data_IF_212650314841
#
_entry.id   IF_212650314841
#
_cell.length_a   1.000
_cell.length_b   1.000
_cell.length_c   1.000
_cell.angle_alpha   90.00
_cell.angle_beta   90.00
_cell.angle_gamma   90.00
#
_symmetry.space_group_name_H-M   'P 1'
#
loop_
_entity.id
_entity.type
_entity.pdbx_description
1 polymer ?
#
# COMPACT_ATOMS: atom_id res chain seq x y z
N UNK A 1 44.30 42.97 -32.28
CA UNK A 1 43.94 43.37 -31.24
C UNK A 1 43.23 44.92 -31.68
N UNK A 2 42.17 45.08 -31.12
CA UNK A 2 41.59 44.69 -29.59
C UNK A 2 39.84 44.74 -29.62
N UNK A 3 39.45 44.29 -28.81
CA UNK A 3 38.05 44.54 -27.92
C UNK A 3 36.86 45.37 -28.47
N UNK A 4 35.84 44.18 -28.44
CA UNK A 4 34.69 44.97 -27.25
C UNK A 4 33.81 44.03 -27.65
N UNK A 5 32.98 42.95 -27.25
CA UNK A 5 32.58 42.10 -25.80
C UNK A 5 31.39 43.91 -25.52
N UNK A 6 29.81 43.28 -25.47
CA UNK A 6 28.81 43.60 -24.65
C UNK A 6 28.25 42.27 -24.34
N UNK A 7 28.43 42.10 -23.36
CA UNK A 7 27.21 41.36 -22.33
C UNK A 7 25.89 41.51 -21.80
N UNK A 8 24.60 40.65 -22.45
CA UNK A 8 23.38 40.84 -22.10
C UNK A 8 23.41 39.95 -20.74
N UNK A 9 22.72 40.57 -20.11
CA UNK A 9 22.83 40.20 -18.85
C UNK A 9 21.78 39.16 -18.53
N UNK A 10 23.02 37.82 -17.73
CA UNK A 10 22.14 36.61 -17.16
C UNK A 10 21.33 36.98 -16.23
N UNK A 11 19.98 36.73 -16.00
CA UNK A 11 18.86 36.94 -14.71
C UNK A 11 19.39 35.02 -14.56
N UNK A 12 19.94 34.74 -13.60
CA UNK A 12 19.91 33.58 -13.13
C UNK A 12 18.41 33.66 -11.82
N UNK A 13 17.51 33.49 -12.52
CA UNK A 13 16.52 32.86 -11.28
C UNK A 13 16.95 31.25 -10.81
N UNK A 14 17.38 31.00 -9.56
CA UNK A 14 17.54 29.22 -9.33
C UNK A 14 16.68 28.49 -9.67
N UNK A 15 17.03 27.30 -10.04
CA UNK A 15 16.21 26.31 -10.92
C UNK A 15 14.88 25.34 -10.17
N UNK A 16 14.31 25.35 -10.41
CA UNK A 16 13.00 24.23 -10.58
C UNK A 16 12.89 23.85 -11.49
N UNK A 17 13.48 23.13 -12.65
CA UNK A 17 13.15 22.60 -13.95
C UNK A 17 12.32 21.36 -13.45
N UNK A 18 10.96 21.39 -13.23
CA UNK A 18 9.85 20.37 -13.66
C UNK A 18 10.17 19.77 -15.35
N UNK A 19 10.68 18.89 -14.83
CA UNK A 19 10.34 17.77 -15.93
C UNK A 19 9.01 17.47 -16.04
N UNK A 20 8.07 17.85 -16.87
CA UNK A 20 6.97 17.59 -17.96
C UNK A 20 7.09 15.99 -18.45
N UNK A 21 6.37 15.23 -17.70
CA UNK A 21 5.96 14.10 -19.16
C UNK A 21 7.16 14.28 -19.88
N UNK A 22 8.02 12.50 -19.96
CA UNK A 22 8.66 11.99 -21.39
C UNK A 22 9.27 11.34 -21.19
N UNK A 23 10.18 10.61 -20.01
CA UNK A 23 10.80 9.98 -19.69
C UNK A 23 10.65 8.35 -19.33
N UNK A 24 10.07 8.00 -20.24
CA UNK A 24 9.80 6.54 -20.40
C UNK A 24 11.42 6.53 -21.17
N UNK A 25 12.17 6.63 -20.47
CA UNK A 25 14.03 6.54 -21.03
C UNK A 25 13.75 5.12 -21.74
N UNK A 26 14.39 5.35 -22.93
CA UNK A 26 14.42 4.01 -24.13
C UNK A 26 15.16 2.41 -22.67
N UNK A 27 15.98 3.40 -22.15
CA UNK A 27 16.21 2.16 -20.82
C UNK A 27 15.15 1.55 -20.30
N UNK A 28 14.45 1.70 -19.78
CA UNK A 28 13.06 1.39 -19.00
C UNK A 28 12.48 0.05 -20.05
N UNK A 29 12.71 0.75 -21.29
CA UNK A 29 11.93 -1.01 -22.15
C UNK A 29 12.66 -1.93 -21.79
N UNK A 30 14.08 -1.75 -21.95
CA UNK A 30 15.25 -3.40 -21.73
C UNK A 30 14.79 -3.72 -20.54
N UNK A 31 14.55 -3.62 -19.24
CA UNK A 31 14.17 -3.64 -18.03
C UNK A 31 12.88 -4.27 -17.72
N UNK A 32 11.64 -4.00 -18.44
CA UNK A 32 10.70 -4.44 -18.58
C UNK A 32 10.21 -5.54 -19.19
N UNK A 33 9.85 -6.98 -18.37
CA UNK A 33 9.93 -8.26 -19.13
C UNK A 33 8.45 -8.51 -19.18
N UNK A 34 7.61 -8.27 -18.67
CA UNK A 34 6.20 -8.45 -18.65
C UNK A 34 5.68 -7.25 -18.97
N UNK A 35 4.48 -6.65 -19.85
CA UNK A 35 3.10 -6.25 -19.25
C UNK A 35 2.21 -6.71 -20.02
N UNK A 36 1.18 -6.86 -18.81
CA UNK A 36 -0.24 -7.44 -19.00
C UNK A 36 -1.29 -6.51 -18.47
N UNK A 37 -2.05 -6.18 -19.61
CA UNK A 37 -3.24 -5.18 -19.56
C UNK A 37 -3.86 -6.26 -18.65
N UNK A 38 -4.87 -5.29 -17.87
CA UNK A 38 -5.97 -4.98 -16.74
C UNK A 38 -7.60 -4.79 -17.04
N UNK A 39 -7.87 -5.31 -18.12
CA UNK A 39 -9.07 -4.96 -18.59
C UNK A 39 -10.12 -4.14 -17.34
N UNK A 40 -10.52 -5.18 -16.62
CA UNK A 40 -11.70 -5.33 -15.69
C UNK A 40 -11.49 -4.16 -14.63
N UNK A 41 -9.91 -4.27 -14.45
CA UNK A 41 -9.44 -3.54 -12.46
C UNK A 41 -9.50 -1.93 -12.52
N UNK A 42 -10.41 -1.62 -11.48
CA UNK A 42 -10.69 -0.01 -11.50
C UNK A 42 -9.50 0.93 -10.98
N UNK A 43 -8.40 -0.11 -10.12
CA UNK A 43 -7.52 0.99 -9.96
C UNK A 43 -5.78 0.49 -10.32
N UNK A 44 -5.89 -0.99 -10.86
CA UNK A 44 -4.65 -0.82 -11.97
C UNK A 44 -5.22 -1.54 -13.25
N UNK A 45 -3.91 -0.84 -14.33
CA UNK A 45 -4.36 -0.77 -15.61
C UNK A 45 -3.47 -1.78 -15.84
N UNK A 46 -2.58 -2.40 -15.83
CA UNK A 46 -1.91 -3.52 -16.03
C UNK A 46 -0.59 -4.10 -15.04
N UNK A 47 -0.40 -4.66 -14.85
CA UNK A 47 0.39 -6.26 -14.25
C UNK A 47 1.86 -5.85 -15.22
N UNK A 48 3.07 -5.21 -14.79
CA UNK A 48 4.39 -5.01 -14.86
C UNK A 48 5.07 -5.85 -14.23
N UNK A 49 6.06 -6.70 -14.92
CA UNK A 49 7.17 -7.54 -14.59
C UNK A 49 8.69 -6.73 -15.04
N UNK A 50 9.40 -6.12 -13.97
CA UNK A 50 10.80 -5.28 -13.57
C UNK A 50 11.90 -6.04 -13.17
N UNK A 51 13.03 -5.78 -14.01
CA UNK A 51 13.95 -6.84 -13.78
C UNK A 51 15.10 -5.20 -14.08
N UNK A 52 15.90 -5.41 -12.72
CA UNK A 52 17.10 -4.04 -12.26
C UNK A 52 17.83 -3.80 -10.86
N UNK A 53 18.40 -3.92 -10.50
CA UNK A 53 18.94 -2.67 -9.61
C UNK A 53 18.05 -2.04 -8.80
N UNK A 54 18.47 -2.14 -7.36
CA UNK A 54 17.54 -1.14 -6.79
C UNK A 54 17.61 0.42 -6.35
N UNK A 55 17.47 0.98 -6.63
CA UNK A 55 18.22 2.32 -6.64
C UNK A 55 17.26 2.91 -6.17
N UNK A 56 17.86 4.81 -5.78
CA UNK A 56 16.84 5.34 -5.21
C UNK A 56 15.74 5.19 -3.88
N UNK A 57 16.54 4.57 -2.56
CA UNK A 57 15.52 3.50 -2.00
C UNK A 57 15.26 4.80 -0.92
N UNK A 58 14.39 5.01 -0.36
CA UNK A 58 13.62 5.97 0.29
C UNK A 58 12.42 5.17 1.51
N UNK A 59 12.75 5.01 2.80
CA UNK A 59 11.61 4.79 3.66
C UNK A 59 11.48 5.72 4.10
N UNK A 60 9.78 6.11 3.85
CA UNK A 60 8.85 7.56 4.49
C UNK A 60 8.34 7.08 5.75
N UNK A 61 9.44 7.55 6.75
CA UNK A 61 9.29 7.70 8.31
C UNK A 61 7.63 8.60 8.71
N UNK A 62 6.11 8.03 8.61
CA UNK A 62 5.73 9.42 8.57
C UNK A 62 4.62 8.70 9.80
N UNK A 63 4.06 9.37 10.55
CA UNK A 63 3.14 9.22 12.13
C UNK A 63 1.54 9.09 11.42
N UNK A 64 1.67 7.82 12.20
CA UNK A 64 0.57 7.11 12.53
C UNK A 64 -0.47 6.45 11.49
N UNK A 65 -0.62 7.15 10.53
CA UNK A 65 -1.35 6.43 8.89
C UNK A 65 -0.33 5.43 7.94
N UNK A 66 0.08 6.11 7.30
CA UNK A 66 1.46 5.72 6.24
C UNK A 66 2.92 5.09 6.78
N UNK A 67 3.44 4.51 8.03
CA UNK A 67 3.93 3.76 8.42
C UNK A 67 4.29 2.62 7.51
N UNK A 68 5.56 2.68 6.99
CA UNK A 68 6.21 1.35 6.33
C UNK A 68 6.07 1.93 5.11
N UNK A 69 5.63 2.62 4.23
CA UNK A 69 5.72 3.18 2.57
C UNK A 69 7.13 3.39 2.57
N UNK A 70 7.40 2.53 1.34
CA UNK A 70 8.99 2.46 0.98
C UNK A 70 8.68 2.90 -0.83
N UNK A 71 9.88 3.58 -1.18
CA UNK A 71 9.92 4.03 -2.10
C UNK A 71 11.11 3.82 -2.72
N UNK A 72 11.04 3.25 -4.10
CA UNK A 72 12.38 2.51 -4.66
C UNK A 72 12.40 3.15 -6.15
N UNK A 73 13.78 3.19 -6.94
CA UNK A 73 13.29 3.10 -8.18
C UNK A 73 14.01 1.86 -8.72
N UNK A 74 13.44 1.22 -9.61
CA UNK A 74 14.01 -0.19 -10.61
C UNK A 74 14.07 0.17 -11.68
N UNK A 75 15.83 0.73 -12.11
CA UNK A 75 15.87 1.19 -13.20
C UNK A 75 15.37 1.87 -13.90
N UNK A 76 15.33 3.17 -13.14
CA UNK A 76 14.40 4.73 -13.44
C UNK A 76 12.93 4.47 -13.52
N UNK A 77 12.17 3.52 -12.80
CA UNK A 77 10.46 3.39 -12.46
C UNK A 77 10.50 3.23 -11.26
N UNK A 78 10.02 4.37 -10.83
CA UNK A 78 9.27 4.56 -9.12
C UNK A 78 8.59 3.77 -8.80
N UNK A 79 8.81 3.12 -7.93
CA UNK A 79 7.65 1.77 -6.94
C UNK A 79 7.55 1.72 -5.77
N UNK A 80 6.58 1.99 -5.67
CA UNK A 80 5.93 2.44 -4.24
C UNK A 80 5.43 0.49 -3.54
N UNK A 81 6.36 0.77 -2.31
CA UNK A 81 5.96 -0.40 -1.31
C UNK A 81 5.14 0.03 -0.19
N UNK A 82 4.08 -0.98 0.31
CA UNK A 82 3.41 -0.71 1.58
C UNK A 82 3.51 -1.70 2.07
N UNK A 83 4.36 -1.64 3.29
CA UNK A 83 5.11 -2.97 3.93
C UNK A 83 4.56 -2.71 5.81
N UNK A 84 2.82 -2.04 5.52
CA UNK A 84 2.11 -2.10 6.49
C UNK A 84 2.53 -3.12 7.55
N UNK A 85 2.63 -3.85 7.73
CA UNK A 85 1.88 -5.06 8.33
C UNK A 85 2.47 -6.69 8.55
N UNK A 86 3.99 -6.48 8.14
CA UNK A 86 5.35 -8.07 8.52
C UNK A 86 6.75 -7.43 8.78
N UNK A 87 6.90 -7.38 10.30
CA UNK A 87 8.63 -7.39 10.16
C UNK A 87 9.14 -5.98 10.08
N UNK A 88 8.63 -5.01 10.23
CA UNK A 88 8.92 -3.93 9.39
C UNK A 88 10.50 -3.57 9.18
N UNK A 89 11.12 -3.59 10.33
CA UNK A 89 12.30 -3.80 10.41
C UNK A 89 13.39 -4.73 9.25
N UNK A 90 13.10 -6.02 9.45
CA UNK A 90 14.00 -7.09 8.61
C UNK A 90 13.61 -6.86 7.19
N UNK A 91 12.45 -6.86 6.85
CA UNK A 91 11.90 -6.86 5.53
C UNK A 91 12.80 -5.00 4.81
N UNK A 92 13.24 -4.43 5.82
CA UNK A 92 13.34 -2.83 5.41
C UNK A 92 14.52 -3.00 5.41
N UNK A 93 15.70 -3.59 6.11
CA UNK A 93 17.03 -4.00 6.36
C UNK A 93 17.55 -5.06 5.24
N UNK A 94 16.52 -5.95 4.64
CA UNK A 94 16.67 -7.34 3.53
C UNK A 94 16.76 -6.26 2.65
N UNK A 95 15.93 -5.14 1.82
CA UNK A 95 15.49 -4.52 0.77
C UNK A 95 16.43 -3.34 1.00
N UNK A 96 16.86 -2.86 2.21
CA UNK A 96 17.99 -1.90 1.97
C UNK A 96 19.17 -3.01 1.91
N UNK A 97 19.77 -3.56 2.57
CA UNK A 97 21.17 -4.26 1.78
C UNK A 97 20.85 -4.97 0.17
N UNK A 98 19.88 -4.98 -0.23
CA UNK A 98 19.98 -5.27 -1.26
C UNK A 98 20.22 -4.04 -2.49
N UNK A 99 19.70 -2.72 -1.91
CA UNK A 99 19.26 -1.71 -2.57
C UNK A 99 21.27 -0.93 -2.18
N UNK A 100 22.02 -1.38 -1.02
CA UNK A 100 23.48 -0.65 -0.97
C UNK A 100 24.00 -2.03 -1.88
N UNK A 101 24.11 -3.09 -2.34
CA UNK A 101 24.77 -4.18 -2.98
C UNK A 101 24.27 -4.07 -4.45
N UNK A 102 23.54 -3.21 -4.98
CA UNK A 102 23.11 -3.07 -5.62
C UNK A 102 22.61 -4.74 -7.05
N UNK A 103 22.15 -5.61 -5.70
CA UNK A 103 21.46 -6.80 -6.25
C UNK A 103 20.28 -6.54 -7.32
N UNK A 104 20.76 -7.03 -8.65
CA UNK A 104 19.49 -7.37 -9.64
C UNK A 104 18.14 -8.14 -8.69
N UNK A 105 17.26 -7.39 -9.40
CA UNK A 105 15.79 -8.05 -8.65
C UNK A 105 14.88 -7.94 -9.73
N UNK A 106 14.04 -9.07 -9.20
CA UNK A 106 12.66 -9.01 -10.19
C UNK A 106 11.64 -8.96 -9.55
N UNK A 107 10.64 -7.44 -10.12
CA UNK A 107 9.46 -7.64 -9.02
C UNK A 107 8.05 -7.48 -9.86
N UNK A 108 7.50 -7.84 -9.04
CA UNK A 108 5.51 -7.79 -9.88
C UNK A 108 5.36 -6.54 -9.68
N UNK A 109 4.89 -5.75 -10.21
CA UNK A 109 4.29 -4.56 -9.44
C UNK A 109 2.91 -4.28 -10.41
N UNK A 110 2.20 -3.85 -9.78
CA UNK A 110 0.65 -3.56 -10.50
C UNK A 110 0.77 -1.85 -10.80
N UNK A 111 0.75 -1.33 -12.25
CA UNK A 111 0.44 -0.02 -12.33
C UNK A 111 -0.68 0.32 -12.33
N UNK A 112 -0.46 1.81 -11.47
CA UNK A 112 -1.51 2.08 -11.21
C UNK A 112 -2.57 2.83 -12.22
N UNK A 113 -3.45 3.25 -12.29
CA UNK A 113 -4.49 4.39 -13.34
C UNK A 113 -3.88 5.46 -13.40
N UNK A 114 -3.23 6.12 -12.15
CA UNK A 114 -3.05 7.54 -12.02
C UNK A 114 -0.97 7.81 -12.03
N UNK A 115 -0.93 6.18 -12.80
CA UNK A 115 0.33 6.05 -13.47
C UNK A 115 1.72 5.83 -12.58
N UNK A 116 1.39 5.65 -10.80
CA UNK A 116 1.79 4.93 -9.81
C UNK A 116 2.56 3.60 -10.11
N UNK A 117 3.59 2.92 -9.78
CA UNK A 117 3.43 1.35 -9.63
C UNK A 117 3.55 1.08 -7.94
N UNK A 118 2.50 0.10 -8.01
CA UNK A 118 2.90 -0.27 -6.22
C UNK A 118 3.42 -1.92 -6.53
N UNK A 119 4.06 -1.84 -5.14
CA UNK A 119 4.97 -3.35 -4.85
C UNK A 119 3.88 -4.35 -4.57
N UNK A 120 3.74 -5.37 -5.48
CA UNK A 120 3.20 -6.85 -4.90
C UNK A 120 3.99 -8.05 -4.29
N UNK A 121 5.23 -8.08 -5.28
CA UNK A 121 6.20 -9.03 -4.78
C UNK A 121 7.44 -8.65 -5.76
N UNK A 122 8.82 -9.29 -4.47
CA UNK A 122 10.49 -9.13 -5.19
C UNK A 122 10.97 -10.14 -4.81
N UNK A 123 11.67 -10.53 -6.02
CA UNK A 123 12.95 -11.50 -5.94
C UNK A 123 13.69 -11.44 -6.04
N UNK A 124 15.02 -11.68 -5.66
CA UNK A 124 16.25 -11.49 -5.54
C UNK A 124 16.84 -12.25 -6.51
N UNK A 125 17.81 -11.89 -7.68
CA UNK A 125 18.39 -13.30 -7.85
C UNK A 125 19.24 -13.75 -6.96
N UNK A 126 18.78 -15.32 -7.19
CA UNK A 126 18.65 -16.42 -6.18
C UNK A 126 18.37 -16.82 -5.18
N UNK A 127 17.32 -15.94 -4.76
CA UNK A 127 16.54 -16.07 -3.97
C UNK A 127 15.15 -17.18 -4.24
N UNK A 128 14.96 -18.38 -3.55
CA UNK A 128 14.07 -19.28 -3.90
C UNK A 128 12.40 -18.56 -3.37
N UNK A 129 12.55 -17.77 -2.58
CA UNK A 129 11.71 -17.50 -1.69
C UNK A 129 11.30 -15.96 -1.96
N UNK A 130 10.00 -15.45 -2.41
CA UNK A 130 9.76 -13.74 -2.73
C UNK A 130 9.28 -12.99 -1.52
N UNK A 131 9.95 -11.58 -1.14
CA UNK A 131 9.74 -10.92 -0.91
C UNK A 131 8.56 -10.16 -0.86
N UNK A 132 6.98 -10.72 -0.30
CA UNK A 132 5.62 -10.05 -0.56
C UNK A 132 5.53 -9.03 0.48
N UNK A 133 5.47 -7.48 0.18
CA UNK A 133 5.04 -6.40 1.20
C UNK A 133 3.46 -6.51 1.96
N UNK A 134 2.60 -7.54 0.97
CA UNK A 134 1.15 -7.66 1.27
C UNK A 134 0.73 -9.01 1.11
N UNK A 135 0.94 -10.50 2.10
CA UNK A 135 -0.04 -10.98 1.86
C UNK A 135 -1.63 -10.42 2.01
N UNK A 136 -2.59 -10.84 1.37
CA UNK A 136 -3.34 -10.21 1.55
C UNK A 136 -4.17 -11.66 2.49
N UNK A 137 -3.23 -12.93 3.24
CA UNK A 137 -3.78 -13.43 3.31
C UNK A 137 -3.82 -12.96 5.04
N UNK A 138 -2.71 -12.25 5.40
CA UNK A 138 -2.05 -11.65 6.46
C UNK A 138 -3.20 -10.52 7.43
N UNK A 139 -4.21 -9.75 6.61
CA UNK A 139 -4.92 -8.78 6.43
C UNK A 139 -6.28 -9.19 6.45
N UNK A 140 -6.31 -10.45 5.79
CA UNK A 140 -7.81 -10.89 6.07
C UNK A 140 -7.89 -11.97 7.21
N UNK A 141 -6.80 -12.44 7.90
CA UNK A 141 -6.65 -13.03 9.30
C UNK A 141 -7.00 -12.41 10.91
N UNK A 142 -6.04 -11.26 9.99
CA UNK A 142 -6.23 -9.86 11.21
C UNK A 142 -7.76 -9.63 11.51
N UNK A 143 -8.52 -9.47 10.09
CA UNK A 143 -9.74 -8.63 9.94
C UNK A 143 -10.47 -9.95 10.80
N UNK A 144 -10.64 -11.64 9.99
CA UNK A 144 -11.33 -12.45 11.04
C UNK A 144 -11.13 -12.67 12.06
N UNK A 145 -9.71 -12.41 13.06
CA UNK A 145 -9.62 -12.58 14.55
C UNK A 145 -10.80 -11.08 15.24
N UNK A 146 -10.76 -9.64 14.44
CA UNK A 146 -10.71 -8.52 15.05
C UNK A 146 -12.31 -8.49 14.23
N UNK A 147 -13.22 -9.14 13.85
CA UNK A 147 -14.54 -8.92 13.01
C UNK A 147 -15.63 -9.35 14.72
N UNK A 148 -15.30 -11.02 15.16
CA UNK A 148 -16.09 -11.15 16.24
C UNK A 148 -16.39 -10.19 17.37
N UNK A 149 -15.48 -9.56 18.07
CA UNK A 149 -14.98 -8.70 18.65
C UNK A 149 -15.93 -7.23 18.16
N UNK A 150 -15.64 -6.91 17.39
CA UNK A 150 -16.22 -5.76 16.73
C UNK A 150 -17.50 -6.34 16.63
N UNK A 151 -18.35 -7.20 16.16
CA UNK A 151 -19.82 -8.23 16.25
C UNK A 151 -20.42 -8.18 18.00
N UNK A 152 -19.18 -8.24 18.58
CA UNK A 152 -19.91 -8.56 20.10
C UNK A 152 -20.23 -7.16 20.30
N UNK A 153 -19.04 -6.19 19.98
CA UNK A 153 -19.40 -4.95 21.10
C UNK A 153 -20.08 -3.79 20.42
N UNK A 154 -20.40 -4.16 18.82
CA UNK A 154 -21.73 -3.53 18.52
C UNK A 154 -23.26 -3.44 19.12
N UNK A 155 -23.02 -5.24 18.93
CA UNK A 155 -24.41 -5.96 19.92
C UNK A 155 -24.77 -5.33 21.54
N UNK A 156 -23.64 -5.80 22.25
CA UNK A 156 -23.46 -4.89 23.78
C UNK A 156 -23.02 -3.76 24.17
N UNK A 157 -23.38 -2.59 23.39
CA UNK A 157 -23.41 -1.28 22.97
C UNK A 157 -24.46 -0.80 22.38
N UNK A 158 -25.29 -1.61 21.60
CA UNK A 158 -26.50 -1.17 21.29
C UNK A 158 -27.82 -1.48 21.96
N UNK A 159 -27.52 -2.85 22.72
CA UNK A 159 -28.47 -3.15 23.83
C UNK A 159 -28.05 -2.26 24.69
N UNK A 160 -27.14 -2.11 25.64
CA UNK A 160 -26.69 -0.59 26.65
C UNK A 160 -26.80 0.33 26.51
N UNK A 161 -26.85 0.82 24.92
CA UNK A 161 -27.23 2.06 24.72
C UNK A 161 -29.26 2.47 24.34
N UNK A 162 -29.65 1.53 23.86
CA UNK A 162 -31.14 1.35 23.52
C UNK A 162 -32.04 1.30 25.47
N UNK A 163 -31.45 0.05 25.83
CA UNK A 163 -31.61 0.51 27.16
C UNK A 163 -31.58 1.82 28.65
N UNK A 164 -30.27 2.63 27.72
CA UNK A 164 -29.36 3.59 28.54
C UNK A 164 -30.76 4.89 28.51
N UNK A 165 -30.82 4.86 27.35
CA UNK A 165 -31.46 6.11 26.65
C UNK A 165 -33.20 5.93 26.68
N UNK A 166 -33.79 4.40 26.83
CA UNK A 166 -34.99 4.19 27.35
C UNK A 166 -35.63 4.74 28.81
N UNK A 167 -34.21 4.38 29.49
CA UNK A 167 -34.78 4.66 31.05
C UNK A 167 -34.33 5.85 31.13
N UNK A 168 -33.29 6.72 31.06
CA UNK A 168 -33.12 8.14 30.66
C UNK A 168 -34.32 9.01 30.35
N UNK A 169 -34.83 8.51 29.19
CA UNK A 169 -36.45 9.05 29.08
C UNK A 169 -37.42 9.05 29.66
N UNK A 170 -37.72 7.74 30.23
CA UNK A 170 -38.81 7.23 31.34
C UNK A 170 -38.94 7.93 32.41
N UNK A 171 -37.89 7.95 33.21
CA UNK A 171 -37.64 8.40 34.61
C UNK A 171 -37.41 9.75 34.75
N UNK A 172 -38.27 10.93 35.11
CA UNK A 172 -38.30 11.92 35.80
C UNK A 172 -37.44 11.95 36.91
N UNK A 173 -35.86 11.57 36.84
CA UNK A 173 -35.06 11.58 38.64
C UNK A 173 -33.75 12.16 38.03
N UNK A 174 -32.85 12.64 38.72
CA UNK A 174 -31.39 12.97 38.93
C UNK A 174 -30.88 11.92 38.26
N UNK A 175 -30.86 10.83 38.11
CA UNK A 175 -30.54 9.84 37.31
C UNK A 175 -30.93 9.91 36.00
N UNK A 176 -31.70 10.76 35.47
CA UNK A 176 -31.89 10.81 34.05
C UNK A 176 -30.40 11.16 33.34
N UNK A 177 -29.62 11.77 33.57
CA UNK A 177 -28.40 12.39 33.25
C UNK A 177 -27.81 11.62 32.87
N UNK A 178 -26.86 10.79 34.24
CA UNK A 178 -26.31 9.96 33.86
C UNK A 178 -26.61 8.67 33.07
N UNK A 179 -27.55 8.74 33.02
CA UNK A 179 -27.80 7.02 32.23
C UNK A 179 -27.94 7.86 30.38
N UNK A 180 -28.08 9.24 30.01
CA UNK A 180 -28.20 9.26 29.11
C UNK A 180 -26.15 10.11 28.45
N UNK A 181 -25.69 10.22 29.63
CA UNK A 181 -24.41 9.92 29.23
C UNK A 181 -23.94 8.60 28.88
N UNK A 182 -24.32 7.53 29.62
CA UNK A 182 -24.10 6.03 29.35
C UNK A 182 -24.21 5.92 27.91
N UNK A 183 -25.88 6.14 27.64
CA UNK A 183 -26.03 6.20 26.38
C UNK A 183 -25.48 6.46 25.29
N UNK A 184 -24.90 8.05 25.44
CA UNK A 184 -23.86 8.45 24.05
C UNK A 184 -22.33 7.94 24.38
N UNK A 185 -22.17 6.99 25.26
CA UNK A 185 -20.87 6.89 25.17
C UNK A 185 -20.79 5.48 24.67
N UNK A 186 -22.43 4.43 24.67
CA UNK A 186 -22.90 3.47 24.07
C UNK A 186 -22.94 3.38 22.39
N UNK A 187 -23.56 4.71 22.16
CA UNK A 187 -23.33 4.91 20.69
C UNK A 187 -22.31 5.50 20.17
N UNK A 188 -21.38 6.20 20.70
CA UNK A 188 -20.16 6.30 20.22
C UNK A 188 -19.08 4.94 20.54
N UNK A 189 -19.48 3.49 21.15
CA UNK A 189 -18.52 2.55 20.80
C UNK A 189 -19.38 1.64 19.83
N UNK A 190 -20.47 2.05 19.53
CA UNK A 190 -21.98 1.29 18.52
C UNK A 190 -21.05 2.06 17.07
N UNK A 191 -20.75 3.46 16.89
CA UNK A 191 -20.10 3.79 15.86
C UNK A 191 -18.50 3.22 15.62
N UNK A 192 -17.86 3.53 16.57
CA UNK A 192 -16.58 2.91 16.22
C UNK A 192 -16.22 1.17 15.75
N UNK A 193 -17.69 0.82 16.56
CA UNK A 193 -17.64 -1.16 15.89
C UNK A 193 -17.91 -0.91 14.10
N UNK A 194 -19.11 0.11 14.18
CA UNK A 194 -19.49 -0.29 12.38
C UNK A 194 -19.07 -0.20 11.80
N UNK A 195 -17.84 0.72 11.83
CA UNK A 195 -16.68 1.82 11.38
C UNK A 195 -15.59 0.57 10.80
N UNK A 196 -15.15 -0.41 12.17
CA UNK A 196 -14.60 -1.62 11.88
C UNK A 196 -15.18 -2.67 10.92
N UNK A 197 -16.56 -2.94 11.09
CA UNK A 197 -17.28 -3.85 10.61
C UNK A 197 -16.98 -3.41 8.53
N UNK A 198 -17.76 -2.12 8.41
CA UNK A 198 -17.38 -1.39 7.59
C UNK A 198 -16.00 -1.96 6.49
N UNK A 199 -15.13 -1.13 7.49
CA UNK A 199 -13.92 -1.22 6.64
C UNK A 199 -13.50 -2.73 6.28
N UNK A 200 -14.07 -3.46 7.19
CA UNK A 200 -13.29 -5.12 7.01
C UNK A 200 -14.31 -5.41 5.67
N UNK A 201 -15.63 -5.04 5.22
CA UNK A 201 -16.68 -5.89 4.03
C UNK A 201 -15.92 -5.00 3.29
N UNK A 202 -15.66 -3.75 3.00
CA UNK A 202 -15.28 -3.04 2.26
C UNK A 202 -13.53 -3.66 1.75
N UNK A 203 -12.80 -4.07 2.57
CA UNK A 203 -11.70 -4.56 2.34
C UNK A 203 -11.90 -5.90 1.34
N UNK A 204 -12.80 -7.23 2.26
CA UNK A 204 -13.03 -8.28 1.56
C UNK A 204 -13.84 -8.00 0.24
N UNK A 205 -14.48 -6.83 0.17
CA UNK A 205 -15.57 -7.24 -1.10
C UNK A 205 -14.47 -6.54 -2.42
N UNK A 206 -13.45 -5.46 -2.02
CA UNK A 206 -12.14 -5.28 -2.58
C UNK A 206 -11.26 -6.24 -3.29
N UNK A 207 -11.20 -7.27 -2.15
CA UNK A 207 -10.39 -8.00 -2.38
C UNK A 207 -11.35 -9.36 -3.47
N UNK A 208 -12.80 -9.55 -3.36
CA UNK A 208 -13.48 -10.50 -4.09
C UNK A 208 -13.50 -10.13 -5.87
N UNK A 209 -13.81 -8.41 -5.91
CA UNK A 209 -13.59 -7.77 -6.78
C UNK A 209 -12.48 -7.76 -7.78
N UNK A 210 -11.29 -7.34 -6.94
CA UNK A 210 -9.85 -7.72 -7.78
C UNK A 210 -9.33 -9.06 -7.93
N UNK A 211 -10.26 -10.48 -7.33
CA UNK A 211 -9.46 -11.55 -7.49
C UNK A 211 -8.82 -12.07 -8.31
N UNK A 212 -9.41 -11.84 -9.57
CA UNK A 212 -8.98 -12.05 -10.79
C UNK A 212 -7.35 -11.11 -11.17
N UNK A 213 -7.28 -10.10 -11.13
CA UNK A 213 -6.00 -9.74 -11.23
C UNK A 213 -4.75 -9.73 -10.35
N UNK A 214 -5.00 -10.68 -9.12
CA UNK A 214 -4.67 -11.10 -8.16
C UNK A 214 -4.20 -12.75 -8.22
N UNK A 215 -4.83 -13.20 -8.75
CA UNK A 215 -4.90 -14.42 -9.63
C UNK A 215 -3.95 -14.76 -10.48
N UNK A 216 -4.04 -13.90 -11.00
CA UNK A 216 -3.11 -13.23 -12.39
C UNK A 216 -1.41 -13.13 -11.90
N UNK A 217 -1.30 -12.26 -10.70
CA UNK A 217 -0.12 -11.64 -10.35
C UNK A 217 0.55 -12.79 -9.61
N UNK A 218 -0.58 -13.74 -8.99
CA UNK A 218 0.38 -14.90 -8.22
C UNK A 218 1.17 -15.84 -9.28
N UNK A 219 0.06 -16.32 -10.75
CA UNK A 219 0.39 -16.77 -11.28
C UNK A 219 1.78 -16.42 -12.34
N UNK A 220 2.17 -15.30 -12.37
CA UNK A 220 3.41 -14.45 -13.14
C UNK A 220 4.64 -14.95 -12.13
N UNK A 221 3.60 -14.45 -10.30
CA UNK A 221 4.85 -14.63 -9.51
C UNK A 221 5.34 -16.57 -9.00
N UNK A 222 4.68 -17.33 -9.48
CA UNK A 222 4.77 -18.91 -9.46
C UNK A 222 6.00 -19.06 -10.55
N UNK A 223 5.61 -18.65 -11.65
CA UNK A 223 6.20 -18.80 -12.88
C UNK A 223 8.10 -18.05 -13.26
N UNK A 224 8.11 -17.09 -12.40
CA UNK A 224 9.05 -16.03 -11.63
C UNK A 224 9.86 -17.54 -10.60
N UNK A 225 9.53 -17.45 -9.79
CA UNK A 225 9.85 -18.20 -8.67
C UNK A 225 10.39 -19.69 -8.79
N UNK A 226 9.68 -19.90 -10.20
CA UNK A 226 9.77 -21.87 -10.71
C UNK A 226 10.93 -21.27 -11.67
N UNK A 227 11.34 -20.54 -12.43
CA UNK A 227 12.24 -20.45 -13.33
C UNK A 227 13.44 -20.28 -12.63
N UNK A 228 13.84 -20.17 -11.77
CA UNK A 228 14.94 -19.07 -11.16
C UNK A 228 15.40 -20.65 -10.54
N UNK A 229 14.24 -21.40 -10.14
CA UNK A 229 14.77 -22.53 -9.48
C UNK A 229 15.50 -24.03 -10.44
N UNK A 230 15.09 -23.55 -11.94
CA UNK A 230 15.67 -24.70 -12.58
C UNK A 230 17.40 -23.97 -13.34
N UNK A 231 17.45 -22.65 -13.28
CA UNK A 231 18.65 -22.37 -13.80
C UNK A 231 19.96 -22.57 -12.97
N UNK A 232 19.74 -23.96 -12.06
CA UNK A 232 21.03 -23.90 -10.46
C UNK A 232 21.35 -25.23 -11.19
#
# INVERSE_FOLDING_TARGET
MPKSEKSAPQLCLHGVTIPLNGFASAKAAETMKEDIPLERDHRARAIKVLEGPLDNFRVAVTTSADIGRIRFGLDGILVDARLREQNTTATTEALQALADQRTPVVAGVFEMRDGTHTLDWLLPQGAQQPITPNPMQVRLEKGWRSLPRALRLAAVSGLIGAAAIFLGLKIASAWSFPLLVVGALAGAALMFSLLQIESFFSTLWESFRRRRALQLMASVMAKYCGAQAHDR
#
